data_IF_709014992719
#
_entry.id   IF_709014992719
#
_cell.length_a   1.000
_cell.length_b   1.000
_cell.length_c   1.000
_cell.angle_alpha   90.00
_cell.angle_beta   90.00
_cell.angle_gamma   90.00
#
_symmetry.space_group_name_H-M   'P 1'
#
loop_
_entity.id
_entity.type
_entity.pdbx_description
1 polymer ?
#
# COMPACT_ATOMS: atom_id res chain seq x y z
N UNK A 1 -12.15 -17.63 12.57
CA UNK A 1 -12.61 -17.34 10.99
C UNK A 1 -12.18 -15.92 10.61
N UNK A 2 -11.55 -15.78 9.98
CA UNK A 2 -11.02 -14.27 9.51
C UNK A 2 -11.92 -13.72 8.62
N UNK A 3 -12.07 -12.43 9.17
CA UNK A 3 -12.82 -11.73 8.89
C UNK A 3 -13.02 -11.61 7.25
N UNK A 4 -13.99 -11.46 6.91
CA UNK A 4 -13.88 -11.16 5.11
C UNK A 4 -13.48 -9.87 4.90
N UNK A 5 -12.45 -9.45 4.23
CA UNK A 5 -12.40 -7.52 3.64
C UNK A 5 -13.35 -7.50 2.69
N UNK A 6 -13.98 -6.29 2.77
CA UNK A 6 -15.06 -5.82 1.73
C UNK A 6 -14.32 -4.75 1.09
N UNK A 7 -14.34 -5.11 -0.13
CA UNK A 7 -13.64 -4.75 -1.64
C UNK A 7 -14.60 -3.55 -2.21
N UNK A 8 -14.91 -2.75 -3.01
CA UNK A 8 -15.81 -1.85 -4.11
C UNK A 8 -14.49 -1.45 -5.47
N UNK A 9 -15.04 -1.85 -5.86
CA UNK A 9 -14.28 -1.59 -7.36
C UNK A 9 -15.24 -0.42 -8.28
N UNK A 10 -15.08 0.37 -8.73
CA UNK A 10 -16.00 1.39 -9.68
C UNK A 10 -14.66 1.39 -10.99
N UNK A 11 -15.16 1.12 -11.62
CA UNK A 11 -14.61 1.39 -12.86
C UNK A 11 -15.94 1.39 -14.25
N UNK A 12 -15.62 2.23 -15.26
CA UNK A 12 -17.23 2.37 -16.13
C UNK A 12 -16.97 1.89 -16.98
N UNK A 13 -16.20 1.05 -17.20
CA UNK A 13 -15.87 0.04 -18.63
C UNK A 13 -16.10 -1.21 -18.25
N UNK A 14 -17.37 -1.49 -18.63
CA UNK A 14 -17.93 -2.76 -18.71
C UNK A 14 -16.84 -3.93 -17.59
N UNK A 15 -16.10 -4.18 -19.49
CA UNK A 15 -15.35 -5.83 -19.61
C UNK A 15 -14.37 -5.56 -18.47
N UNK A 16 -13.77 -4.31 -18.32
CA UNK A 16 -12.66 -4.16 -17.37
C UNK A 16 -13.16 -4.86 -15.92
N UNK A 17 -13.99 -3.77 -15.79
CA UNK A 17 -15.08 -4.44 -14.60
C UNK A 17 -14.79 -5.58 -14.13
N UNK A 18 -15.84 -6.46 -15.11
CA UNK A 18 -16.06 -7.95 -14.70
C UNK A 18 -14.58 -8.52 -14.51
N UNK A 19 -13.29 -7.98 -15.42
CA UNK A 19 -12.31 -8.81 -14.94
C UNK A 19 -11.90 -8.70 -13.31
N UNK A 20 -11.87 -7.34 -13.38
CA UNK A 20 -11.46 -6.87 -11.83
C UNK A 20 -12.35 -7.89 -10.77
N UNK A 21 -13.34 -7.66 -11.49
CA UNK A 21 -14.55 -8.07 -9.96
C UNK A 21 -13.87 -9.59 -9.92
N UNK A 22 -13.89 -10.50 -11.67
CA UNK A 22 -13.32 -11.93 -11.23
C UNK A 22 -12.12 -12.20 -10.33
N UNK A 23 -10.98 -11.39 -10.85
CA UNK A 23 -9.84 -11.23 -10.13
C UNK A 23 -9.59 -11.00 -8.67
N UNK A 24 -10.42 -10.37 -8.26
CA UNK A 24 -10.45 -9.81 -6.68
C UNK A 24 -11.30 -10.61 -5.84
N UNK A 25 -12.18 -11.38 -6.46
CA UNK A 25 -13.13 -12.33 -6.21
C UNK A 25 -12.41 -13.16 -5.69
N UNK A 26 -11.97 -14.45 -6.99
CA UNK A 26 -10.94 -15.07 -6.88
C UNK A 26 -10.34 -15.51 -5.95
N UNK A 27 -9.65 -14.01 -5.20
CA UNK A 27 -9.13 -14.41 -4.05
C UNK A 27 -9.49 -14.41 -2.82
N UNK A 28 -8.74 -15.29 -2.07
CA UNK A 28 -9.27 -15.76 -0.60
C UNK A 28 -9.37 -14.47 0.82
N UNK A 29 -10.27 -14.44 1.14
CA UNK A 29 -10.75 -13.97 2.12
C UNK A 29 -11.89 -12.14 1.33
N UNK A 30 -11.71 -11.46 0.31
CA UNK A 30 -12.67 -10.65 -0.69
C UNK A 30 -13.87 -10.75 -0.59
N UNK A 31 -14.63 -10.17 -0.18
CA UNK A 31 -16.55 -9.85 -0.68
C UNK A 31 -15.97 -8.49 -0.92
N UNK A 32 -16.21 -8.86 -2.89
CA UNK A 32 -16.00 -8.07 -3.73
C UNK A 32 -17.26 -7.40 -4.68
N UNK A 33 -17.26 -5.99 -4.31
CA UNK A 33 -18.99 -5.56 -4.68
C UNK A 33 -18.44 -3.95 -6.27
N UNK A 34 -18.85 -4.24 -7.27
CA UNK A 34 -18.76 -3.81 -8.32
C UNK A 34 -18.98 -2.50 -8.77
N UNK A 35 -19.36 -1.42 -9.40
CA UNK A 35 -20.17 -0.33 -10.07
C UNK A 35 -19.70 0.01 -10.63
N UNK A 36 -20.51 0.52 -12.24
CA UNK A 36 -20.08 1.07 -13.37
C UNK A 36 -20.88 2.28 -13.48
N UNK A 37 -21.42 2.67 -12.70
CA UNK A 37 -21.76 3.88 -13.06
C UNK A 37 -21.66 4.96 -11.28
N UNK A 38 -22.14 6.01 -11.69
CA UNK A 38 -22.31 6.98 -10.20
C UNK A 38 -23.31 6.72 -9.71
N UNK A 39 -24.71 6.10 -9.74
CA UNK A 39 -25.95 6.01 -9.31
C UNK A 39 -25.88 4.44 -8.10
N UNK A 40 -25.42 3.66 -8.49
CA UNK A 40 -24.66 2.01 -8.30
C UNK A 40 -23.81 2.44 -7.13
N UNK A 41 -22.93 3.47 -7.44
CA UNK A 41 -21.51 3.42 -6.58
C UNK A 41 -21.93 4.14 -5.14
N UNK A 42 -22.94 5.26 -5.02
CA UNK A 42 -23.76 6.16 -4.93
C UNK A 42 -24.53 4.98 -3.24
N UNK A 43 -24.96 3.90 -4.08
CA UNK A 43 -26.07 3.53 -3.69
C UNK A 43 -25.85 2.38 -2.73
N UNK A 44 -24.09 2.07 -3.23
CA UNK A 44 -23.03 0.80 -2.41
C UNK A 44 -22.59 1.56 -1.34
N UNK A 45 -22.09 2.70 -1.53
CA UNK A 45 -21.31 3.46 -0.44
C UNK A 45 -22.28 3.65 0.93
N UNK A 46 -23.61 4.14 -0.01
CA UNK A 46 -24.49 4.47 1.50
C UNK A 46 -25.36 3.53 1.95
N UNK A 47 -25.12 1.86 1.55
CA UNK A 47 -25.75 0.76 2.20
C UNK A 47 -24.33 0.26 2.93
N UNK A 48 -23.41 0.37 2.56
CA UNK A 48 -22.01 -1.17 3.03
C UNK A 48 -20.98 -0.03 3.48
N UNK A 49 -20.31 -0.56 4.45
CA UNK A 49 -19.19 0.19 4.76
C UNK A 49 -17.63 -0.91 4.03
N UNK A 50 -17.13 -0.10 3.41
CA UNK A 50 -15.80 -1.00 2.38
C UNK A 50 -14.42 -0.65 3.48
N UNK A 51 -13.92 -1.40 2.83
CA UNK A 51 -12.74 -2.01 3.84
C UNK A 51 -11.58 -1.06 2.57
N UNK A 52 -11.93 -1.61 1.27
CA UNK A 52 -10.81 -1.28 0.13
C UNK A 52 -11.63 -0.75 -0.59
N UNK A 53 -11.31 0.45 -1.24
CA UNK A 53 -11.76 0.74 -2.60
C UNK A 53 -11.13 1.10 -3.83
N UNK A 54 -11.14 0.54 -4.81
CA UNK A 54 -10.56 0.09 -6.31
C UNK A 54 -11.06 1.43 -7.26
N UNK A 55 -10.38 2.34 -7.77
CA UNK A 55 -10.96 3.17 -8.90
C UNK A 55 -10.10 3.35 -9.86
N UNK A 56 -10.64 3.89 -11.03
CA UNK A 56 -10.04 4.38 -12.17
C UNK A 56 -10.02 5.68 -11.85
N UNK A 57 -9.05 6.75 -11.47
CA UNK A 57 -9.40 7.94 -11.56
C UNK A 57 -9.40 8.86 -11.93
N UNK A 58 -9.05 8.74 -13.34
CA UNK A 58 -9.48 9.56 -15.02
C UNK A 58 -10.65 9.63 -14.78
N UNK A 59 -12.19 8.15 -14.38
CA UNK A 59 -12.98 8.43 -14.47
C UNK A 59 -13.85 9.15 -12.99
N UNK A 60 -13.18 9.49 -12.50
CA UNK A 60 -13.87 10.08 -10.84
C UNK A 60 -13.38 11.28 -10.27
N UNK A 61 -12.91 12.18 -11.53
CA UNK A 61 -12.18 13.49 -10.87
C UNK A 61 -13.17 14.39 -10.52
N UNK A 62 -14.22 14.78 -11.71
CA UNK A 62 -15.06 15.64 -10.90
C UNK A 62 -15.98 15.00 -9.16
N UNK A 63 -15.84 13.65 -9.47
CA UNK A 63 -16.68 13.36 -8.15
C UNK A 63 -16.17 12.82 -7.39
N UNK A 64 -14.33 12.42 -7.42
CA UNK A 64 -13.80 12.06 -6.26
C UNK A 64 -13.48 12.76 -5.01
N UNK A 65 -13.68 14.08 -5.09
CA UNK A 65 -13.41 14.97 -3.77
C UNK A 65 -14.68 14.70 -2.95
N UNK A 66 -15.99 14.38 -3.28
CA UNK A 66 -16.98 14.34 -2.72
C UNK A 66 -17.12 12.85 -2.59
N UNK A 67 -16.99 12.45 -2.96
CA UNK A 67 -16.86 10.84 -2.98
C UNK A 67 -16.03 10.13 -2.05
N UNK A 68 -14.57 11.02 -2.01
CA UNK A 68 -13.76 10.62 -0.53
C UNK A 68 -14.15 11.20 0.12
N UNK A 69 -14.97 12.41 0.66
CA UNK A 69 -15.47 12.78 1.38
C UNK A 69 -16.11 11.94 2.38
N UNK A 70 -17.14 11.61 1.48
CA UNK A 70 -18.20 11.22 2.05
C UNK A 70 -17.93 9.86 2.28
N UNK A 71 -17.02 8.74 1.66
CA UNK A 71 -16.31 7.38 2.41
C UNK A 71 -15.48 7.37 3.36
N UNK A 72 -14.50 8.87 3.27
CA UNK A 72 -13.85 8.86 4.70
C UNK A 72 -14.97 9.55 6.10
N UNK A 73 -15.83 10.06 5.82
CA UNK A 73 -17.04 10.32 6.63
C UNK A 73 -17.63 9.09 7.60
N UNK A 74 -18.05 8.11 6.31
CA UNK A 74 -18.95 6.82 7.06
C UNK A 74 -17.18 5.93 7.42
N UNK A 75 -16.52 5.53 6.93
CA UNK A 75 -15.31 5.00 7.26
C UNK A 75 -13.84 5.46 7.39
N UNK A 76 -13.82 5.62 8.33
CA UNK A 76 -12.39 6.22 8.84
C UNK A 76 -10.67 6.39 8.37
N UNK A 77 -11.05 4.37 7.82
CA UNK A 77 -9.92 3.81 7.54
C UNK A 77 -10.09 2.74 6.21
N UNK A 78 -10.83 3.67 5.27
CA UNK A 78 -10.80 2.64 4.03
C UNK A 78 -9.47 3.02 3.13
N UNK A 79 -9.08 1.99 2.89
CA UNK A 79 -7.76 2.27 2.08
C UNK A 79 -7.96 2.44 0.32
N UNK A 80 -7.88 3.06 -0.30
CA UNK A 80 -7.98 3.50 -1.51
C UNK A 80 -7.18 2.99 -2.52
N UNK A 81 -7.13 2.38 -3.62
CA UNK A 81 -6.19 1.78 -5.04
C UNK A 81 -6.40 2.94 -5.97
N UNK A 82 -6.04 3.72 -6.42
CA UNK A 82 -6.57 4.11 -7.86
C UNK A 82 -5.36 3.56 -8.60
N UNK A 83 -5.66 3.59 -10.14
CA UNK A 83 -4.94 3.59 -11.26
C UNK A 83 -5.50 4.83 -12.13
N UNK A 84 -4.15 5.45 -12.61
CA UNK A 84 -4.46 6.36 -13.94
C UNK A 84 -3.43 6.56 -15.23
N UNK A 85 -3.41 6.66 -16.52
CA UNK A 85 -2.41 6.87 -17.40
C UNK A 85 -1.38 8.04 -17.17
N UNK A 86 -1.76 9.11 -15.92
CA UNK A 86 -0.85 9.50 -15.52
C UNK A 86 -0.76 9.89 -14.30
N UNK A 87 -0.08 10.45 -13.27
CA UNK A 87 0.71 10.51 -12.01
C UNK A 87 0.05 12.35 -12.02
N UNK A 88 -1.62 12.63 -12.11
CA UNK A 88 -1.51 13.64 -11.86
C UNK A 88 -1.62 14.23 -10.52
N UNK A 89 -0.33 14.35 -10.30
CA UNK A 89 -0.38 15.44 -8.61
C UNK A 89 -1.63 16.44 -8.51
N UNK A 90 -2.21 16.36 -8.08
CA UNK A 90 -3.48 16.90 -7.36
C UNK A 90 -3.00 17.25 -5.77
N UNK A 91 -3.33 18.21 -5.28
CA UNK A 91 -3.05 18.28 -3.89
C UNK A 91 -4.03 17.95 -2.75
N UNK A 92 -5.41 17.93 -3.60
CA UNK A 92 -6.83 16.87 -3.48
C UNK A 92 -6.27 15.69 -2.59
N UNK A 93 -5.69 15.09 -3.10
CA UNK A 93 -5.32 13.64 -2.96
C UNK A 93 -4.11 13.22 -2.27
N UNK A 94 -3.66 14.55 -1.35
CA UNK A 94 -2.61 13.93 -0.50
C UNK A 94 -3.30 13.96 1.05
N UNK A 95 -4.26 13.97 1.68
CA UNK A 95 -4.86 13.40 2.33
C UNK A 95 -5.43 12.31 2.88
N UNK A 96 -5.46 11.58 2.08
CA UNK A 96 -6.05 10.23 1.88
C UNK A 96 -4.96 9.31 1.87
N UNK A 97 -5.06 8.23 2.23
CA UNK A 97 -4.20 6.75 2.61
C UNK A 97 -4.52 6.12 0.74
N UNK A 98 -4.50 7.14 -0.26
CA UNK A 98 -4.24 6.65 -1.65
C UNK A 98 -3.17 6.12 -2.10
N UNK A 99 -2.94 4.81 -2.60
CA UNK A 99 -1.90 3.95 -3.32
C UNK A 99 -2.47 4.33 -4.82
N UNK A 100 -1.52 4.89 -5.87
CA UNK A 100 -1.69 4.67 -7.16
C UNK A 100 -1.21 4.43 -7.63
N UNK A 101 -1.54 3.26 -8.66
CA UNK A 101 -1.04 2.45 -9.87
C UNK A 101 -0.80 3.78 -11.63
N UNK A 102 -0.10 2.98 -11.66
CA UNK A 102 0.10 4.03 -13.10
C UNK A 102 -0.16 2.83 -14.86
N UNK A 103 -1.08 3.68 -15.30
CA UNK A 103 -1.42 2.41 -16.71
C UNK A 103 -0.07 2.43 -17.15
N UNK A 104 0.20 1.43 -18.08
CA UNK A 104 -0.45 -0.07 -17.87
C UNK A 104 0.19 -0.60 -16.99
N UNK A 105 -0.57 -1.30 -16.47
CA UNK A 105 0.23 -2.14 -15.42
C UNK A 105 -0.24 -3.71 -15.55
N UNK A 106 0.34 -4.35 -14.79
CA UNK A 106 0.18 -5.66 -14.85
C UNK A 106 -0.92 -5.78 -13.86
N UNK A 107 -2.07 -6.76 -13.65
CA UNK A 107 -2.99 -6.98 -12.34
C UNK A 107 -2.49 -8.09 -11.66
N UNK A 108 -1.45 -8.33 -11.81
CA UNK A 108 -0.37 -8.88 -10.49
C UNK A 108 0.12 -7.75 -9.60
N UNK A 109 0.35 -6.59 -10.15
CA UNK A 109 1.05 -5.19 -9.55
C UNK A 109 -0.41 -5.03 -8.44
N UNK A 110 -1.85 -4.92 -9.17
CA UNK A 110 -2.77 -5.11 -7.98
C UNK A 110 -2.95 -5.65 -7.41
N UNK A 111 -3.41 -6.78 -7.30
CA UNK A 111 -2.88 -7.91 -6.38
C UNK A 111 -2.17 -7.96 -5.23
N UNK A 112 -0.99 -7.60 -5.31
CA UNK A 112 -0.36 -7.66 -5.14
C UNK A 112 -0.33 -6.33 -3.73
N UNK A 113 -0.95 -5.38 -3.98
CA UNK A 113 -1.33 -4.14 -3.54
C UNK A 113 -2.35 -4.24 -2.64
N UNK A 114 -3.69 -5.12 -2.68
CA UNK A 114 -4.60 -5.53 -2.47
C UNK A 114 -3.73 -6.31 -0.86
N UNK A 115 -3.17 -7.80 -1.14
CA UNK A 115 -2.46 -8.52 -0.40
C UNK A 115 -1.61 -7.57 0.48
N UNK A 116 -0.92 -6.97 0.29
CA UNK A 116 -0.25 -5.66 1.34
C UNK A 116 -1.14 -5.21 2.09
N UNK A 117 -2.28 -4.54 1.78
CA UNK A 117 -3.42 -3.76 2.19
C UNK A 117 -3.59 -4.90 3.52
N UNK A 118 -4.38 -5.94 2.99
CA UNK A 118 -4.59 -7.12 3.73
C UNK A 118 -4.10 -7.46 4.84
N UNK A 119 -2.17 -7.88 4.35
CA UNK A 119 -1.39 -8.14 5.26
C UNK A 119 -0.97 -6.84 6.77
N UNK A 120 -1.21 -6.05 6.29
CA UNK A 120 -1.11 -4.45 7.48
C UNK A 120 -2.29 -4.83 8.04
N UNK A 121 -3.60 -4.46 7.39
CA UNK A 121 -4.60 -4.80 8.36
C UNK A 121 -5.43 -5.54 9.31
N UNK A 122 -5.54 -6.44 8.87
CA UNK A 122 -6.20 -7.62 9.29
C UNK A 122 -5.28 -8.89 9.81
N UNK A 123 -4.30 -9.29 9.70
CA UNK A 123 -2.75 -9.53 10.28
C UNK A 123 -2.14 -8.64 11.19
N UNK A 124 -2.81 -8.87 12.85
CA UNK A 124 -1.59 -8.14 13.88
C UNK A 124 -0.47 -8.73 13.24
N UNK A 125 0.22 -9.05 12.36
CA UNK A 125 1.52 -9.25 12.17
C UNK A 125 2.68 -7.92 12.79
N UNK A 126 2.82 -8.45 14.27
CA UNK A 126 3.86 -8.86 14.70
C UNK A 126 5.31 -9.00 14.46
N UNK A 127 5.82 -8.25 13.74
CA UNK A 127 7.41 -8.48 12.75
C UNK A 127 8.51 -8.59 14.03
N UNK A 128 9.01 -9.64 14.17
CA UNK A 128 9.95 -9.07 15.09
C UNK A 128 11.18 -9.41 14.22
N UNK A 129 12.14 -8.06 14.39
CA UNK A 129 13.63 -7.86 13.50
C UNK A 129 14.34 -8.88 14.87
N UNK A 130 14.00 -8.74 15.58
CA UNK A 130 15.65 -9.25 16.75
C UNK A 130 14.64 -9.73 17.98
N UNK A 131 15.74 -9.80 18.58
CA UNK A 131 14.62 -10.47 20.27
C UNK A 131 13.94 -9.29 21.01
N UNK A 132 14.03 -8.04 20.54
CA UNK A 132 14.40 -6.90 21.12
C UNK A 132 13.21 -6.05 20.25
N UNK A 133 13.45 -6.16 19.32
CA UNK A 133 12.87 -5.01 17.91
C UNK A 133 11.50 -5.56 17.49
N UNK A 134 10.93 -5.02 17.11
CA UNK A 134 9.20 -5.25 16.69
C UNK A 134 8.85 -3.94 15.88
N UNK A 135 8.40 -4.68 14.84
CA UNK A 135 7.85 -3.83 13.40
C UNK A 135 6.12 -4.24 13.75
N UNK A 136 5.57 -3.30 13.54
CA UNK A 136 4.08 -3.13 13.38
C UNK A 136 3.24 -2.69 12.02
N UNK A 137 3.67 -3.51 11.35
CA UNK A 137 3.13 -2.31 9.80
C UNK A 137 1.62 -1.66 10.30
N UNK A 138 0.28 -2.54 10.83
CA UNK A 138 -0.87 -1.83 11.22
C UNK A 138 -0.31 -0.45 11.57
N UNK A 139 0.18 -0.24 13.20
CA UNK A 139 0.62 0.58 13.08
C UNK A 139 1.43 1.58 13.10
N UNK A 140 2.26 1.52 11.55
CA UNK A 140 3.69 2.53 11.46
C UNK A 140 4.59 2.30 12.45
N UNK A 141 4.48 0.96 13.30
CA UNK A 141 5.60 1.90 14.63
C UNK A 141 6.65 0.48 14.30
N UNK A 142 7.69 1.07 14.99
CA UNK A 142 8.63 0.07 14.94
C UNK A 142 9.28 0.38 16.53
N UNK A 143 8.87 -0.85 17.67
CA UNK A 143 9.07 -0.66 18.85
C UNK A 143 10.19 -1.61 19.91
N UNK A 144 11.16 -1.23 20.27
CA UNK A 144 12.41 -1.63 21.40
C UNK A 144 11.73 -2.43 22.40
N UNK A 145 11.52 -3.25 23.03
CA UNK A 145 10.80 -3.74 24.02
C UNK A 145 11.76 -4.11 25.15
N UNK A 146 13.21 -3.77 24.67
CA UNK A 146 13.88 -3.24 26.22
C UNK A 146 14.53 -2.16 26.24
N UNK A 147 14.41 -1.02 25.75
CA UNK A 147 14.34 0.49 25.80
C UNK A 147 13.09 1.03 25.61
N UNK A 148 12.08 0.62 26.05
CA UNK A 148 10.53 0.84 25.32
C UNK A 148 10.61 1.71 24.40
N UNK A 149 11.62 2.15 23.70
CA UNK A 149 11.24 3.40 22.25
C UNK A 149 10.22 2.80 21.55
N UNK A 150 9.92 3.84 21.10
CA UNK A 150 8.80 4.16 20.38
C UNK A 150 9.06 4.68 19.12
N UNK A 151 9.01 4.15 17.84
CA UNK A 151 9.39 5.03 16.26
C UNK A 151 8.42 5.26 15.31
N UNK A 152 7.75 6.28 14.92
CA UNK A 152 6.92 6.20 14.24
C UNK A 152 7.43 6.55 12.79
N UNK A 153 6.68 5.33 11.73
CA UNK A 153 6.73 5.53 10.13
C UNK A 153 5.95 6.50 9.62
N UNK A 154 6.85 7.08 8.85
CA UNK A 154 5.22 7.50 6.93
C UNK A 154 4.88 5.96 6.73
N UNK A 155 3.82 6.58 5.88
CA UNK A 155 3.16 5.84 4.77
C UNK A 155 4.22 4.87 4.14
N UNK A 156 5.36 5.73 3.36
CA UNK A 156 6.04 4.97 2.46
C UNK A 156 7.53 4.55 3.03
N UNK A 157 7.62 5.00 4.48
CA UNK A 157 8.76 4.35 5.41
C UNK A 157 8.34 2.43 5.66
N UNK A 158 6.92 2.66 5.97
CA UNK A 158 5.87 1.19 6.59
C UNK A 158 6.20 0.54 5.13
N UNK A 159 5.91 1.15 4.22
CA UNK A 159 5.84 0.30 3.12
C UNK A 159 7.55 -0.10 2.90
N UNK A 160 8.51 0.57 2.81
CA UNK A 160 9.56 0.48 2.28
C UNK A 160 9.88 -0.75 3.42
N UNK A 161 9.98 -0.52 4.25
CA UNK A 161 10.18 -1.63 5.28
C UNK A 161 9.76 -3.31 5.55
N UNK A 162 8.39 -3.09 4.73
CA UNK A 162 7.78 -4.05 4.94
C UNK A 162 7.58 -4.92 3.79
N UNK A 163 8.13 -4.18 2.47
CA UNK A 163 8.65 -4.78 1.17
C UNK A 163 9.96 -4.99 1.55
N UNK A 164 11.31 -4.35 2.06
CA UNK A 164 12.12 -5.21 2.42
C UNK A 164 12.49 -6.70 3.17
N UNK A 165 11.41 -6.26 4.08
CA UNK A 165 10.98 -7.49 5.07
C UNK A 165 11.18 -8.80 4.63
N UNK A 166 9.83 -8.71 3.63
CA UNK A 166 9.17 -9.86 2.60
C UNK A 166 10.42 -10.22 1.60
N UNK A 167 10.87 -9.02 1.01
CA UNK A 167 12.19 -9.49 0.05
C UNK A 167 13.55 -9.97 0.82
N UNK A 168 13.62 -10.13 2.12
CA UNK A 168 14.59 -10.84 2.69
C UNK A 168 15.05 -12.16 2.14
N UNK A 169 16.52 -12.11 1.86
CA UNK A 169 16.82 -13.33 1.19
C UNK A 169 16.91 -13.98 -0.10
N UNK A 170 16.17 -12.81 -1.15
CA UNK A 170 15.81 -12.56 -2.15
C UNK A 170 16.81 -11.46 -2.80
N UNK A 171 17.10 -11.71 -4.05
CA UNK A 171 17.49 -10.29 -5.14
C UNK A 171 16.10 -10.36 -5.19
N UNK A 172 16.17 -8.75 -5.58
CA UNK A 172 15.37 -7.84 -6.61
C UNK A 172 15.80 -6.84 -7.37
N UNK A 173 15.45 -6.34 -8.15
CA UNK A 173 15.94 -4.74 -8.71
C UNK A 173 15.26 -3.37 -8.17
N UNK A 174 16.18 -2.23 -8.68
CA UNK A 174 15.41 -1.10 -8.30
C UNK A 174 14.53 -0.83 -8.83
N UNK A 175 14.18 -1.17 -9.49
CA UNK A 175 12.69 -1.52 -10.45
C UNK A 175 11.55 -1.95 -9.68
N UNK A 176 12.14 -3.08 -9.20
CA UNK A 176 10.63 -3.50 -8.88
C UNK A 176 10.42 -3.13 -7.41
N UNK A 177 11.66 -2.42 -6.51
CA UNK A 177 10.83 -1.68 -5.19
C UNK A 177 10.85 -0.47 -5.79
N UNK A 178 10.72 0.22 -6.83
CA UNK A 178 10.19 1.48 -6.92
C UNK A 178 8.71 1.07 -7.78
N UNK A 179 8.38 -0.20 -8.26
CA UNK A 179 6.90 -0.69 -8.90
C UNK A 179 6.23 -0.47 -7.55
N UNK A 180 6.87 -1.42 -6.45
CA UNK A 180 6.52 -2.39 -5.30
C UNK A 180 5.96 -1.06 -4.51
N UNK A 181 6.76 0.04 -4.17
CA UNK A 181 6.37 0.98 -3.36
C UNK A 181 6.13 2.13 -3.82
N UNK A 182 6.54 2.85 -5.17
CA UNK A 182 5.77 4.02 -5.52
C UNK A 182 4.94 3.31 -6.19
N UNK A 183 4.71 2.39 -6.91
CA UNK A 183 3.43 2.16 -8.09
C UNK A 183 4.06 2.64 -9.53
N UNK A 184 5.36 3.10 -9.74
CA UNK A 184 5.89 3.82 -11.11
C UNK A 184 7.09 2.91 -11.72
N UNK A 185 7.12 2.99 -12.21
CA UNK A 185 8.08 2.01 -13.25
C UNK A 185 9.18 3.54 -14.35
N UNK A 186 8.75 4.64 -14.39
CA UNK A 186 10.30 5.60 -14.96
C UNK A 186 10.75 6.65 -14.19
N UNK A 187 9.63 7.22 -13.69
CA UNK A 187 9.70 9.19 -13.32
C UNK A 187 9.88 9.78 -11.84
N UNK A 188 10.62 8.38 -10.81
CA UNK A 188 11.05 8.86 -9.27
C UNK A 188 12.10 8.78 -9.81
N UNK A 189 12.56 10.21 -9.61
CA UNK A 189 13.87 10.96 -9.04
C UNK A 189 14.37 10.09 -8.48
N UNK A 190 16.00 9.36 -8.21
CA UNK A 190 16.86 8.14 -7.97
C UNK A 190 16.98 8.83 -6.89
N UNK A 191 17.05 9.80 -6.15
CA UNK A 191 17.26 10.58 -4.76
C UNK A 191 16.11 10.33 -3.63
N UNK A 192 14.45 10.32 -4.40
CA UNK A 192 13.52 9.86 -3.55
C UNK A 192 13.83 8.45 -2.95
N UNK A 193 14.29 7.51 -3.47
CA UNK A 193 14.30 6.12 -2.76
C UNK A 193 15.47 6.49 -1.97
N UNK A 194 16.84 6.92 -2.49
CA UNK A 194 17.72 7.26 -1.02
C UNK A 194 17.36 7.88 0.11
N UNK A 195 16.76 9.17 -0.73
CA UNK A 195 16.21 9.57 0.64
C UNK A 195 15.38 9.01 1.97
N UNK A 196 14.69 8.19 1.65
CA UNK A 196 13.37 7.41 2.07
C UNK A 196 14.24 6.11 3.16
N UNK A 197 14.72 5.48 2.19
CA UNK A 197 15.80 4.65 2.91
C UNK A 197 17.13 5.29 4.12
N UNK A 198 17.52 6.20 4.02
CA UNK A 198 18.39 7.13 4.34
C UNK A 198 17.57 7.16 5.75
N UNK A 199 16.77 7.97 5.91
CA UNK A 199 15.42 8.29 6.79
C UNK A 199 15.13 7.13 7.43
N UNK A 200 15.13 6.05 6.82
CA UNK A 200 14.40 4.61 7.71
C UNK A 200 15.69 3.67 8.11
N UNK A 201 16.85 4.38 7.65
CA UNK A 201 18.29 4.12 8.55
C UNK A 201 18.28 4.50 10.30
N UNK A 202 18.32 5.83 9.87
CA UNK A 202 18.07 6.95 10.84
C UNK A 202 17.21 6.21 12.10
N UNK A 203 15.97 6.17 11.85
CA UNK A 203 14.94 5.74 12.54
C UNK A 203 15.48 3.95 13.05
N UNK A 204 15.99 3.53 12.35
CA UNK A 204 16.37 2.34 13.15
C UNK A 204 17.58 1.93 14.01
N UNK A 205 18.33 3.43 13.89
CA UNK A 205 19.99 3.09 14.16
C UNK A 205 19.39 4.10 15.44
N UNK A 206 18.25 4.88 15.69
CA UNK A 206 17.85 5.49 17.06
C UNK A 206 17.21 4.64 17.86
N UNK A 207 16.60 4.07 17.02
CA UNK A 207 15.94 2.47 18.09
C UNK A 207 16.62 1.53 18.90
N UNK A 208 17.79 0.97 17.78
CA UNK A 208 18.78 0.28 18.41
C UNK A 208 19.86 0.86 17.17
N UNK A 209 21.30 1.42 18.34
CA UNK A 209 22.59 1.06 17.37
C UNK A 209 23.45 0.23 17.11
N UNK A 210 22.85 -0.98 17.91
CA UNK A 210 23.28 -1.84 17.22
C UNK A 210 22.95 -3.10 16.46
N UNK A 211 21.43 -2.16 15.88
CA UNK A 211 20.46 -2.98 14.64
C UNK A 211 21.66 -2.30 13.48
N UNK A 212 22.18 -3.88 12.84
CA UNK A 212 22.88 -3.28 10.72
C UNK A 212 21.34 -3.59 10.41
N UNK A 213 21.68 -2.31 9.44
CA UNK A 213 20.62 -2.44 8.34
C UNK A 213 21.19 -2.46 7.14
N UNK A 214 21.66 -3.21 6.12
CA UNK A 214 22.42 -3.19 4.93
C UNK A 214 21.01 -3.17 3.70
N UNK A 215 21.04 -2.58 2.63
CA UNK A 215 21.05 -2.71 1.14
C UNK A 215 22.46 -2.76 0.57
N UNK A 216 22.69 -4.08 0.70
CA UNK A 216 23.71 -4.48 -0.48
C UNK A 216 23.38 -4.51 -2.32
N UNK A 217 24.41 -3.56 -2.93
CA UNK A 217 23.76 -3.80 -4.38
C UNK A 217 25.02 -4.41 -5.10
N UNK A 218 24.70 -5.32 -5.59
CA UNK A 218 25.70 -6.29 -6.10
C UNK A 218 25.26 -6.29 -7.55
N UNK A 219 26.19 -4.95 -9.07
CA UNK A 219 25.59 -5.79 -10.32
C UNK A 219 24.36 -5.19 -10.91
N UNK A 220 23.91 -3.95 -10.06
CA UNK A 220 22.08 -3.76 -10.09
C UNK A 220 21.03 -4.66 -9.72
N UNK A 221 21.63 -5.58 -8.60
CA UNK A 221 20.92 -6.70 -7.72
C UNK A 221 20.86 -6.06 -6.33
N UNK A 222 19.85 -6.17 -5.64
CA UNK A 222 19.69 -5.99 -3.94
C UNK A 222 19.65 -6.78 -3.49
N UNK A 223 20.13 -7.12 -2.09
CA UNK A 223 20.01 -7.67 -1.27
C UNK A 223 20.01 -7.20 0.28
N UNK A 224 19.06 -7.52 0.70
CA UNK A 224 18.13 -7.01 2.08
C UNK A 224 19.19 -7.67 3.50
N UNK A 225 19.24 -6.88 4.41
CA UNK A 225 19.99 -7.97 5.83
C UNK A 225 19.92 -7.06 6.69
N UNK A 226 20.01 -7.39 7.45
CA UNK A 226 19.18 -7.06 8.91
C UNK A 226 20.13 -8.20 10.12
N UNK A 227 20.99 -7.83 11.08
CA UNK A 227 21.06 -8.32 12.63
C UNK A 227 21.34 -7.24 13.31
#
# INVERSE_FOLDING_TARGET
MDKSISVLIYEKENHLNSILYQQVSNTDNYETYTANDQINLLKLVNKKKFDICIFNIEDTEPIFSNLSNDLLKKNRHVDIVGYCKKLIYNKSINNLNITVIEKPFRLKILLEKLEYIKSTKYKSNKIAFTKHIEFLPNKKILFNSKTKITIHLTEKENYLLNFLYNKRNLEFTKNDLLIDVWGVTERINTHTLETHLYRLKQKLFKLDPNLTFSLINQNGLYTFEYS
#
